data_IF_294795206493
#
_entry.id   IF_294795206493
#
_cell.length_a   1.000
_cell.length_b   1.000
_cell.length_c   1.000
_cell.angle_alpha   90.00
_cell.angle_beta   90.00
_cell.angle_gamma   90.00
#
_symmetry.space_group_name_H-M   'P 1'
#
loop_
_entity.id
_entity.type
_entity.pdbx_description
1 polymer ?
#
# COMPACT_ATOMS: atom_id res chain seq x y z
N UNK A 1 -5.89 2.76 -3.06
CA UNK A 1 -5.43 2.75 -1.44
C UNK A 1 -6.78 1.85 -0.45
N UNK A 2 -6.31 1.25 0.46
CA UNK A 2 -7.26 1.24 1.59
C UNK A 2 -6.76 1.59 3.00
N UNK A 3 -7.74 2.14 3.68
CA UNK A 3 -7.03 2.31 5.31
C UNK A 3 -7.57 3.64 5.60
N UNK A 4 -6.89 3.67 7.14
CA UNK A 4 -7.78 5.05 7.50
C UNK A 4 -7.55 6.37 6.71
N UNK A 5 -8.14 6.93 6.79
CA UNK A 5 -7.67 8.31 6.02
C UNK A 5 -7.19 9.27 6.74
N UNK A 6 -5.90 9.45 7.06
CA UNK A 6 -4.92 10.41 8.08
C UNK A 6 -3.73 10.51 7.37
N UNK A 7 -3.74 11.35 7.95
CA UNK A 7 -1.98 12.59 7.28
C UNK A 7 -0.86 11.40 7.25
N UNK A 8 -1.09 10.45 8.25
CA UNK A 8 0.27 9.42 8.02
C UNK A 8 0.18 8.38 7.42
N UNK A 9 -1.18 8.27 7.07
CA UNK A 9 -1.26 6.94 6.02
C UNK A 9 -1.25 7.46 4.41
N UNK A 10 -0.91 8.65 4.32
CA UNK A 10 -0.61 9.22 3.15
C UNK A 10 -1.53 9.58 2.12
N UNK A 11 -2.83 9.38 1.87
CA UNK A 11 -3.60 9.22 0.58
C UNK A 11 -3.22 10.40 0.34
N UNK A 12 -2.97 11.84 0.55
CA UNK A 12 -2.83 12.50 0.19
C UNK A 12 -1.52 12.80 -1.25
N UNK A 13 -0.63 12.07 -0.74
CA UNK A 13 0.41 12.15 -1.60
C UNK A 13 -0.24 11.16 -2.69
N UNK A 14 -1.18 10.44 -2.99
CA UNK A 14 -1.70 10.06 -4.05
C UNK A 14 -2.51 10.98 -4.87
N UNK A 15 -3.17 11.41 -4.08
CA UNK A 15 -4.07 12.21 -4.62
C UNK A 15 -3.27 13.95 -5.21
N UNK A 16 -2.35 14.06 -4.64
CA UNK A 16 -1.27 15.47 -5.26
C UNK A 16 -0.26 14.72 -6.54
N UNK A 17 0.11 13.25 -6.53
CA UNK A 17 0.92 12.60 -7.01
C UNK A 17 -0.13 12.47 -8.62
N UNK A 18 -1.12 12.08 -8.63
CA UNK A 18 -2.58 12.43 -9.73
C UNK A 18 -2.57 13.76 -10.76
N UNK A 19 -2.14 15.12 -9.72
CA UNK A 19 -1.98 16.35 -10.03
C UNK A 19 -1.02 16.35 -11.02
N UNK A 20 0.65 15.91 -10.51
CA UNK A 20 1.65 15.83 -11.39
C UNK A 20 1.53 14.91 -12.68
N UNK A 21 0.86 13.88 -12.64
CA UNK A 21 0.69 13.41 -13.94
C UNK A 21 -0.15 13.74 -14.45
N UNK A 22 -1.49 14.59 -14.47
CA UNK A 22 -2.05 15.32 -15.22
C UNK A 22 -1.76 16.27 -15.89
N UNK A 23 -0.93 17.12 -15.06
CA UNK A 23 0.52 18.26 -15.59
C UNK A 23 1.15 17.77 -16.45
N UNK A 24 1.48 16.60 -16.34
CA UNK A 24 3.05 16.16 -17.07
C UNK A 24 2.03 15.15 -18.57
N UNK A 25 0.75 14.88 -18.38
CA UNK A 25 0.13 14.46 -19.60
C UNK A 25 -0.38 15.88 -20.49
N UNK A 26 -0.60 16.90 -19.93
CA UNK A 26 -0.89 18.07 -20.41
C UNK A 26 -1.80 19.06 -20.10
N UNK A 27 -1.92 18.78 -18.81
CA UNK A 27 -2.72 19.66 -17.79
C UNK A 27 -3.86 19.32 -17.60
N UNK A 28 -4.81 20.59 -17.18
CA UNK A 28 -6.45 20.00 -16.91
C UNK A 28 -7.24 19.38 -18.20
N UNK A 29 -7.82 18.59 -17.52
CA UNK A 29 -8.68 17.94 -18.35
C UNK A 29 -8.01 16.59 -19.59
N UNK A 30 -6.59 16.68 -18.98
CA UNK A 30 -5.79 15.66 -19.79
C UNK A 30 -6.24 14.45 -18.84
N UNK A 31 -6.21 13.22 -19.49
CA UNK A 31 -6.63 11.79 -18.95
C UNK A 31 -5.02 11.23 -18.68
N UNK A 32 -4.72 10.87 -17.72
CA UNK A 32 -3.25 10.60 -16.89
C UNK A 32 -3.11 8.73 -17.17
N UNK A 33 -4.49 8.19 -17.59
CA UNK A 33 -4.57 7.00 -17.70
C UNK A 33 -4.95 6.35 -16.07
N UNK A 34 -4.79 7.19 -15.14
CA UNK A 34 -5.25 6.27 -13.66
C UNK A 34 -6.13 6.72 -13.18
N UNK A 35 -6.75 6.08 -12.49
CA UNK A 35 -7.79 5.89 -11.06
C UNK A 35 -7.83 5.92 -10.00
N UNK A 36 -7.77 6.39 -8.88
CA UNK A 36 -7.87 6.56 -7.51
C UNK A 36 -9.06 6.02 -7.27
N UNK A 37 -8.76 4.64 -6.30
CA UNK A 37 -10.23 4.36 -5.68
C UNK A 37 -9.46 4.46 -3.94
N UNK A 38 -10.13 5.55 -3.27
CA UNK A 38 -9.65 5.39 -1.64
C UNK A 38 -11.09 5.02 -1.33
N UNK A 39 -10.55 4.27 -0.13
CA UNK A 39 -11.16 2.92 1.26
C UNK A 39 -10.70 3.05 2.51
N UNK A 40 -11.84 3.61 2.75
CA UNK A 40 -11.31 4.20 4.55
C UNK A 40 -12.33 5.58 4.74
N UNK A 41 -12.77 5.13 6.42
CA UNK A 41 -12.74 6.55 6.43
C UNK A 41 -12.10 7.45 7.13
N UNK A 42 -12.34 8.72 7.09
CA UNK A 42 -11.64 10.01 7.67
C UNK A 42 -11.57 9.65 9.75
N UNK A 43 -10.55 9.40 10.13
CA UNK A 43 -10.12 9.16 11.84
C UNK A 43 -9.15 10.22 12.22
N UNK A 44 -9.29 10.59 13.51
CA UNK A 44 -8.43 11.28 14.01
C UNK A 44 -8.03 12.48 13.50
N UNK A 45 -7.54 12.92 12.57
CA UNK A 45 -6.60 14.37 12.54
C UNK A 45 -7.86 14.89 11.99
N UNK A 46 -8.39 16.20 12.58
CA UNK A 46 -9.19 17.41 12.00
C UNK A 46 -8.95 17.65 10.74
N UNK A 47 -9.17 16.63 9.26
CA UNK A 47 -9.45 17.56 8.48
C UNK A 47 -8.78 17.21 7.35
N UNK A 48 -8.44 15.84 7.12
CA UNK A 48 -7.43 15.58 6.14
C UNK A 48 -8.63 15.59 4.85
N UNK A 49 -9.20 17.22 4.21
CA UNK A 49 -9.88 16.50 3.26
C UNK A 49 -9.25 17.05 2.20
N UNK A 50 -9.66 15.33 1.64
CA UNK A 50 -9.60 14.70 0.23
C UNK A 50 -10.00 15.17 -1.18
N UNK A 51 -10.84 15.68 -0.88
CA UNK A 51 -12.04 15.93 -1.79
C UNK A 51 -11.69 17.27 -2.43
N UNK A 52 -11.49 18.23 -0.83
CA UNK A 52 -10.88 19.69 -1.70
C UNK A 52 -9.90 19.37 -2.14
N UNK A 53 -8.64 18.50 -1.88
CA UNK A 53 -7.66 18.45 -2.48
C UNK A 53 -7.56 18.01 -4.03
N UNK A 54 -8.56 17.44 -4.37
CA UNK A 54 -8.70 16.62 -5.51
C UNK A 54 -9.13 17.77 -6.46
N UNK A 55 -10.38 18.69 -6.32
CA UNK A 55 -10.34 19.45 -6.39
C UNK A 55 -9.64 20.84 -6.54
N UNK A 56 -8.67 20.85 -5.80
CA UNK A 56 -7.36 22.09 -5.75
C UNK A 56 -6.47 21.75 -6.95
N UNK A 57 -6.13 20.07 -6.75
CA UNK A 57 -5.38 19.35 -7.97
C UNK A 57 -5.64 19.51 -9.35
N UNK A 58 -7.02 19.53 -8.92
CA UNK A 58 -7.57 19.42 -10.60
C UNK A 58 -8.17 17.78 -10.92
N UNK A 59 -8.20 17.25 -10.32
CA UNK A 59 -8.31 15.79 -10.90
C UNK A 59 -9.50 15.08 -9.81
N UNK A 60 -10.50 16.04 -9.30
CA UNK A 60 -12.08 14.79 -8.91
C UNK A 60 -12.47 14.34 -9.63
N UNK A 61 -12.24 14.13 -10.57
CA UNK A 61 -12.85 13.11 -12.00
C UNK A 61 -11.91 12.01 -11.69
N UNK A 62 -10.56 12.08 -11.42
CA UNK A 62 -10.00 10.92 -11.21
C UNK A 62 -10.08 10.09 -9.77
N UNK A 63 -11.17 10.68 -8.99
CA UNK A 63 -10.59 10.30 -7.45
C UNK A 63 -12.34 9.52 -7.05
N UNK A 64 -12.49 8.52 -6.74
CA UNK A 64 -13.29 7.75 -5.68
C UNK A 64 -13.26 7.74 -4.53
N UNK A 65 -14.00 8.06 -3.41
CA UNK A 65 -13.94 7.56 -2.21
C UNK A 65 -15.26 6.83 -1.88
N UNK A 66 -14.82 5.67 -1.60
CA UNK A 66 -16.15 4.32 -1.12
C UNK A 66 -16.19 4.42 0.33
N UNK A 67 -16.12 5.52 1.52
CA UNK A 67 -15.86 4.62 2.57
C UNK A 67 -14.96 3.53 2.99
N UNK A 68 -15.46 2.98 4.55
CA UNK A 68 -15.48 1.65 4.80
C UNK A 68 -16.07 0.83 3.90
N UNK A 69 -15.49 -0.33 3.40
CA UNK A 69 -16.08 -1.95 2.94
C UNK A 69 -15.58 -3.18 3.81
N UNK A 70 -17.06 -3.82 3.83
CA UNK A 70 -16.57 -5.23 4.27
C UNK A 70 -15.31 -6.02 3.46
N UNK A 71 -14.66 -6.97 4.31
CA UNK A 71 -13.72 -7.47 3.52
C UNK A 71 -13.71 -8.27 2.43
N UNK A 72 -14.94 -9.10 2.51
CA UNK A 72 -14.69 -9.63 0.90
C UNK A 72 -15.53 -8.64 0.01
N UNK A 73 -15.55 -7.47 -0.23
CA UNK A 73 -15.92 -6.26 -1.07
C UNK A 73 -14.26 -5.58 -1.10
N UNK A 74 -13.55 -5.83 -0.02
CA UNK A 74 -12.54 -5.17 -0.26
C UNK A 74 -11.72 -5.96 -0.98
N UNK A 75 -11.62 -7.25 -1.07
CA UNK A 75 -11.18 -8.49 -1.49
C UNK A 75 -11.22 -8.38 -3.24
N UNK A 76 -12.51 -8.18 -3.21
CA UNK A 76 -13.04 -7.97 -4.92
C UNK A 76 -12.37 -6.23 -5.40
N UNK A 77 -12.46 -5.22 -4.65
CA UNK A 77 -11.60 -4.01 -5.25
C UNK A 77 -10.32 -4.25 -5.03
N UNK A 78 -9.93 -5.61 -4.15
CA UNK A 78 -8.02 -5.41 -4.68
C UNK A 78 -7.88 -6.17 -5.77
N UNK A 79 -9.03 -7.63 -6.18
CA UNK A 79 -8.46 -8.22 -7.39
C UNK A 79 -8.92 -7.41 -8.83
N UNK A 80 -9.61 -6.59 -8.57
CA UNK A 80 -9.94 -5.48 -10.12
C UNK A 80 -8.90 -4.08 -10.12
N UNK A 81 -8.03 -4.26 -9.15
CA UNK A 81 -6.91 -2.95 -9.44
C UNK A 81 -6.09 -3.71 -9.43
N UNK A 82 -5.18 -2.48 -10.14
CA UNK A 82 -4.26 -2.34 -10.68
C UNK A 82 -2.85 -3.18 -10.33
N UNK A 83 -3.12 -1.67 -9.30
CA UNK A 83 -1.93 -1.84 -7.98
C UNK A 83 -2.26 -1.21 -6.83
N UNK A 84 -2.27 -1.73 -5.57
CA UNK A 84 -2.48 -1.13 -3.72
C UNK A 84 -1.27 -0.16 -3.96
N UNK A 85 -1.50 0.91 -3.64
CA UNK A 85 -0.85 1.78 -3.36
C UNK A 85 -0.67 2.14 -1.74
N UNK A 86 0.25 2.19 -0.88
CA UNK A 86 0.93 2.36 0.23
C UNK A 86 1.70 3.05 0.78
N UNK A 87 1.70 4.80 0.64
CA UNK A 87 1.87 5.84 0.79
C UNK A 87 2.83 6.04 2.06
N UNK A 88 1.98 5.21 3.34
CA UNK A 88 2.52 5.49 4.81
C UNK A 88 3.60 6.39 5.23
N UNK A 89 3.42 6.83 5.88
CA UNK A 89 5.22 7.41 6.75
C UNK A 89 5.66 6.56 7.70
N UNK A 90 4.09 5.78 8.25
CA UNK A 90 4.75 4.84 9.45
C UNK A 90 3.93 4.11 9.22
N UNK A 91 4.04 2.40 9.58
CA UNK A 91 3.58 1.11 9.36
C UNK A 91 3.93 0.02 10.21
N UNK A 92 3.34 -0.74 10.90
CA UNK A 92 3.95 -0.88 11.69
C UNK A 92 4.23 -2.66 11.14
N UNK A 93 3.18 -3.04 10.72
CA UNK A 93 3.28 -4.36 9.60
C UNK A 93 3.13 -4.43 8.70
N UNK A 94 1.98 -3.72 7.97
CA UNK A 94 1.88 -3.61 6.75
C UNK A 94 0.71 -4.81 5.97
N UNK A 95 -0.67 -5.06 6.79
CA UNK A 95 -1.51 -5.93 6.51
C UNK A 95 -2.25 -5.79 5.59
N UNK A 96 -2.46 -4.73 4.70
CA UNK A 96 -3.28 -4.14 3.95
C UNK A 96 -2.49 -4.40 2.34
N UNK A 97 -1.08 -4.32 2.88
CA UNK A 97 -0.57 -5.03 1.59
C UNK A 97 -0.38 -6.50 1.44
N UNK A 98 -0.44 -7.42 2.69
CA UNK A 98 -0.31 -8.71 2.33
C UNK A 98 -1.72 -9.14 1.80
N UNK A 99 -2.85 -8.53 2.44
CA UNK A 99 -3.75 -8.75 2.22
C UNK A 99 -4.14 -8.61 0.42
N UNK A 100 -4.05 -7.00 -0.13
CA UNK A 100 -3.96 -7.04 -1.84
C UNK A 100 -3.05 -7.82 -2.47
N UNK A 101 -1.73 -8.08 -1.96
CA UNK A 101 -0.66 -9.34 -2.61
C UNK A 101 -1.40 -11.01 -2.23
N UNK A 102 -2.56 -11.27 -0.67
CA UNK A 102 -3.07 -12.49 -1.30
C UNK A 102 -4.04 -12.87 -2.22
N UNK A 103 -4.64 -11.00 -2.46
CA UNK A 103 -5.72 -11.20 -3.96
C UNK A 103 -4.90 -11.22 -5.54
N UNK A 104 -3.63 -11.36 -5.57
CA UNK A 104 -2.96 -11.20 -6.30
C UNK A 104 -2.55 -9.92 -7.25
N UNK A 105 -2.58 -8.82 -6.46
CA UNK A 105 -2.37 -7.31 -6.64
C UNK A 105 -0.82 -6.90 -6.14
N UNK A 106 0.16 -6.64 -6.65
CA UNK A 106 1.12 -6.28 -6.50
C UNK A 106 1.15 -4.47 -5.35
N UNK A 107 1.52 -4.41 -5.52
CA UNK A 107 1.84 -3.15 -3.49
C UNK A 107 2.65 -2.43 -4.22
N UNK A 108 2.27 -1.14 -4.39
CA UNK A 108 3.78 0.02 -4.39
C UNK A 108 3.30 0.59 -2.84
N UNK A 109 4.90 0.28 -2.60
CA UNK A 109 4.96 1.15 -1.06
C UNK A 109 5.67 1.73 -0.85
N UNK A 110 5.58 2.72 0.29
CA UNK A 110 6.63 3.52 0.92
C UNK A 110 7.39 2.45 1.61
N UNK A 111 8.87 3.18 1.03
CA UNK A 111 9.61 2.23 1.47
C UNK A 111 10.37 2.53 3.60
N UNK A 112 9.33 2.38 4.52
CA UNK A 112 9.17 2.54 5.68
C UNK A 112 8.70 1.49 6.81
N UNK A 113 9.29 1.29 7.71
CA UNK A 113 8.97 0.09 8.81
C UNK A 113 8.49 -1.09 8.41
N UNK A 114 7.48 -2.02 8.83
CA UNK A 114 6.49 -3.29 8.27
C UNK A 114 6.78 -3.00 7.09
N UNK A 115 6.96 -2.00 6.14
CA UNK A 115 5.88 -2.69 4.75
C UNK A 115 7.29 -2.78 3.76
N UNK A 116 8.69 -2.90 4.65
CA UNK A 116 9.80 -3.24 4.02
C UNK A 116 10.08 -4.64 3.88
N UNK A 117 9.04 -5.56 4.61
CA UNK A 117 9.60 -6.85 4.93
C UNK A 117 8.06 -7.55 4.41
N UNK A 118 6.78 -6.21 4.89
CA UNK A 118 5.78 -6.70 3.81
C UNK A 118 5.35 -6.52 2.47
N UNK A 119 6.47 -6.17 1.64
CA UNK A 119 6.47 -6.41 0.32
C UNK A 119 8.02 -6.44 -0.03
N UNK A 120 8.42 -7.32 -1.09
CA UNK A 120 9.41 -7.53 -1.57
C UNK A 120 9.10 -6.85 -2.90
N UNK A 121 10.43 -6.01 -3.26
CA UNK A 121 11.03 -5.63 -4.07
C UNK A 121 11.42 -6.01 -5.19
N UNK A 122 10.44 -5.56 -6.34
CA UNK A 122 10.93 -6.44 -7.37
C UNK A 122 9.96 -8.12 -7.30
N UNK A 123 9.53 -8.49 -6.67
CA UNK A 123 8.80 -9.58 -7.15
C UNK A 123 7.45 -9.53 -5.71
N UNK A 124 6.85 -9.20 -4.71
CA UNK A 124 5.50 -8.74 -5.14
C UNK A 124 5.18 -7.66 -4.84
N UNK A 125 5.92 -6.48 -5.28
CA UNK A 125 5.91 -5.01 -5.35
C UNK A 125 7.11 -4.42 -6.09
N UNK A 126 6.66 -2.91 -5.54
CA UNK A 126 7.93 -2.25 -5.38
C UNK A 126 7.77 -1.17 -4.33
N UNK A 127 9.27 -0.45 -4.03
CA UNK A 127 9.00 0.42 -2.66
C UNK A 127 9.01 1.89 -3.43
N UNK A 128 8.68 2.95 -3.07
CA UNK A 128 8.69 4.04 -3.24
C UNK A 128 9.94 4.66 -2.24
N UNK A 129 10.61 5.50 -2.47
CA UNK A 129 11.85 5.67 -1.37
C UNK A 129 11.71 7.02 -0.86
N UNK A 130 11.14 8.33 -1.22
CA UNK A 130 10.71 9.46 -1.27
C UNK A 130 8.97 9.58 -0.97
N UNK A 131 8.51 10.24 0.46
CA UNK A 131 7.28 10.95 0.65
C UNK A 131 6.75 11.97 0.00
N UNK A 132 6.98 12.38 -1.01
CA UNK A 132 7.02 13.27 -2.27
C UNK A 132 6.23 12.82 -3.12
N UNK A 133 5.00 13.97 -3.48
CA UNK A 133 4.26 13.69 -4.80
C UNK A 133 4.45 12.88 -6.14
N UNK A 134 5.62 13.70 -6.33
CA UNK A 134 6.43 13.49 -8.06
C UNK A 134 6.86 12.11 -7.86
N UNK A 135 7.75 12.07 -6.64
CA UNK A 135 8.15 10.38 -6.58
C UNK A 135 7.10 9.06 -6.71
N UNK A 136 5.97 9.30 -6.33
CA UNK A 136 4.92 8.83 -6.59
C UNK A 136 4.23 9.21 -7.83
N UNK A 137 4.16 9.85 -8.36
CA UNK A 137 3.96 10.53 -9.99
C UNK A 137 4.68 9.65 -10.63
N UNK A 138 6.07 9.19 -10.55
CA UNK A 138 7.06 8.86 -11.28
C UNK A 138 6.75 7.23 -10.71
N UNK A 139 6.73 6.72 -9.91
CA UNK A 139 6.35 5.44 -9.88
C UNK A 139 5.22 5.00 -10.33
N UNK A 140 4.31 5.73 -10.57
CA UNK A 140 2.98 5.37 -11.40
C UNK A 140 3.09 5.21 -12.38
N UNK A 141 3.75 6.24 -12.99
CA UNK A 141 4.26 6.86 -14.59
C UNK A 141 5.24 5.61 -14.99
N UNK A 142 6.07 5.24 -14.34
CA UNK A 142 6.72 3.56 -14.63
C UNK A 142 5.80 1.79 -15.33
N UNK A 143 5.14 2.42 -14.00
CA UNK A 143 3.90 1.62 -13.77
C UNK A 143 2.58 1.32 -15.25
N UNK A 144 2.71 2.43 -15.32
CA UNK A 144 1.84 2.59 -16.88
C UNK A 144 2.59 2.29 -17.66
N UNK A 145 3.33 2.50 -18.30
CA UNK A 145 4.68 2.57 -19.49
C UNK A 145 4.90 1.17 -19.21
N UNK A 146 4.56 -0.01 -18.01
CA UNK A 146 4.73 -1.32 -18.51
C UNK A 146 4.08 -1.80 -17.82
N UNK A 147 2.69 -1.87 -17.89
CA UNK A 147 2.15 -2.28 -17.12
C UNK A 147 1.79 -4.14 -17.18
N UNK A 148 2.46 -4.67 -18.14
CA UNK A 148 2.30 -6.07 -18.26
C UNK A 148 3.62 -6.64 -17.18
N UNK A 149 4.29 -5.68 -16.96
CA UNK A 149 6.20 -6.35 -16.38
C UNK A 149 5.74 -6.20 -14.65
N UNK A 150 4.83 -5.37 -14.50
CA UNK A 150 3.51 -5.09 -13.21
C UNK A 150 3.24 -5.97 -12.79
N UNK A 151 2.01 -6.21 -14.16
CA UNK A 151 1.57 -7.61 -13.57
C UNK A 151 1.89 -8.75 -13.20
N UNK A 152 2.97 -9.13 -14.01
CA UNK A 152 3.30 -10.18 -13.90
C UNK A 152 4.56 -10.45 -12.49
N UNK A 153 4.44 -9.38 -11.04
CA UNK A 153 4.74 -9.21 -10.02
C UNK A 153 3.46 -10.35 -9.16
N UNK A 154 1.73 -10.04 -10.10
CA UNK A 154 1.22 -10.95 -8.86
C UNK A 154 1.36 -12.28 -8.33
N UNK A 155 1.99 -12.85 -8.92
CA UNK A 155 2.23 -14.57 -8.47
C UNK A 155 3.20 -14.06 -7.70
N UNK A 156 4.34 -13.35 -7.84
CA UNK A 156 5.18 -13.54 -6.48
C UNK A 156 4.37 -12.95 -5.17
N UNK A 157 3.52 -12.13 -5.68
CA UNK A 157 2.19 -11.35 -4.73
C UNK A 157 2.01 -12.27 -3.62
N UNK A 158 1.58 -13.42 -4.45
CA UNK A 158 0.55 -14.32 -3.45
C UNK A 158 1.34 -15.56 -3.29
N UNK A 159 2.61 -15.63 -3.57
CA UNK A 159 3.48 -16.96 -2.90
C UNK A 159 3.93 -15.90 -1.72
N UNK A 160 4.25 -14.70 -1.59
CA UNK A 160 4.44 -13.48 -0.85
C UNK A 160 3.94 -13.97 0.49
N UNK A 161 2.74 -13.36 0.29
CA UNK A 161 1.46 -13.04 1.34
C UNK A 161 1.38 -14.70 1.84
N UNK A 162 1.51 -15.63 1.08
CA UNK A 162 1.30 -16.91 2.03
C UNK A 162 1.79 -17.42 3.05
N UNK A 163 2.93 -17.15 2.79
CA UNK A 163 4.55 -17.15 3.89
C UNK A 163 3.81 -16.54 5.27
N UNK A 164 2.63 -15.68 5.19
CA UNK A 164 2.66 -14.94 6.42
C UNK A 164 1.38 -14.88 6.85
N UNK A 165 0.40 -16.08 6.96
CA UNK A 165 -0.46 -16.66 7.27
C UNK A 165 -0.23 -17.01 8.95
N UNK A 166 -1.22 -16.48 9.48
CA UNK A 166 -1.55 -16.99 11.15
C UNK A 166 -0.52 -18.54 11.56
N UNK A 167 -0.70 -19.61 10.75
CA UNK A 167 0.08 -20.77 10.70
C UNK A 167 1.69 -20.65 11.32
N UNK A 168 2.00 -19.77 10.25
CA UNK A 168 3.54 -19.61 9.95
C UNK A 168 4.02 -18.76 10.51
N UNK A 169 3.19 -17.91 11.27
CA UNK A 169 3.52 -16.80 12.29
C UNK A 169 3.57 -17.61 13.98
N UNK A 170 2.73 -18.34 13.95
CA UNK A 170 2.79 -19.29 15.16
C UNK A 170 3.73 -20.15 15.22
N UNK A 171 4.01 -21.33 14.03
CA UNK A 171 5.60 -21.80 13.78
C UNK A 171 6.50 -21.07 13.98
N UNK A 172 6.70 -19.83 13.64
CA UNK A 172 7.72 -18.84 14.02
C UNK A 172 8.35 -18.68 15.46
N UNK A 173 7.34 -18.25 15.95
CA UNK A 173 6.97 -17.73 17.02
C UNK A 173 7.95 -18.94 18.44
N UNK A 174 6.85 -20.86 17.89
CA UNK A 174 7.31 -21.22 18.61
C UNK A 174 9.11 -21.92 18.69
N UNK A 175 9.42 -21.84 17.15
CA UNK A 175 10.63 -21.96 17.11
C UNK A 175 11.60 -20.87 17.90
N UNK A 176 11.24 -19.65 17.79
CA UNK A 176 11.89 -18.32 18.72
C UNK A 176 12.04 -19.21 20.20
N UNK A 177 10.99 -19.48 20.70
CA UNK A 177 10.73 -19.70 22.25
C UNK A 177 11.62 -21.14 22.19
N UNK A 178 11.54 -22.12 21.73
CA UNK A 178 12.36 -23.30 21.65
C UNK A 178 14.20 -22.65 21.72
N UNK A 179 14.33 -22.37 20.84
CA UNK A 179 15.85 -21.44 20.50
C UNK A 179 16.34 -20.67 22.10
N UNK A 180 15.45 -20.21 22.46
CA UNK A 180 15.79 -19.81 24.04
C UNK A 180 16.43 -20.01 24.86
N UNK A 181 18.03 -20.49 25.17
CA UNK A 181 18.45 -21.24 26.29
C UNK A 181 17.65 -21.00 27.51
N UNK A 182 17.69 -22.17 27.94
CA UNK A 182 16.95 -22.26 29.25
C UNK A 182 18.07 -21.98 30.70
N UNK A 183 18.02 -21.18 30.94
CA UNK A 183 18.27 -20.60 32.32
C UNK A 183 18.72 -21.69 33.28
N UNK A 184 19.79 -22.37 33.10
CA UNK A 184 19.96 -23.14 34.28
C UNK A 184 19.52 -22.55 36.04
N UNK A 185 18.77 -23.42 36.41
CA UNK A 185 18.49 -22.68 38.01
C UNK A 185 19.76 -23.54 38.45
N UNK A 186 20.29 -22.57 39.41
CA UNK A 186 21.26 -22.80 39.79
C UNK A 186 22.55 -21.33 39.74
N UNK A 187 22.42 -20.73 40.84
CA UNK A 187 23.21 -20.76 42.12
C UNK A 187 22.88 -19.53 43.04
N UNK A 188 21.96 -19.66 43.79
CA UNK A 188 22.06 -19.63 44.99
C UNK A 188 22.30 -20.07 45.90
N UNK A 189 23.58 -19.85 46.51
CA UNK A 189 24.22 -20.20 48.04
C UNK A 189 25.09 -19.15 48.32
#
# INVERSE_FOLDING_TARGET
FAGRVQRHKGPHLLVSALGVLRERAGGAGVDPGVRLHVNGAASGDNGLDLAGLAAREGVADLVTFSGPVPAPALAAQFRAADVVAMPSASETYGLVALEAQACGTPVLAHRVGGLVYAVLDGVSGRHVTAGTPEAWADALAEILADRDAWAALGPGAVRHAAGHSWEAYADGLLEAVAAVPRRSPGLDA
#
